data_IF_310844930607
#
_entry.id   IF_310844930607
#
_cell.length_a   1.000
_cell.length_b   1.000
_cell.length_c   1.000
_cell.angle_alpha   90.00
_cell.angle_beta   90.00
_cell.angle_gamma   90.00
#
_symmetry.space_group_name_H-M   'P 1'
#
loop_
_entity.id
_entity.type
_entity.pdbx_description
1 polymer ?
#
# COMPACT_ATOMS: atom_id res chain seq x y z
N UNK A 1 -11.65 -37.60 -66.24
CA UNK A 1 -11.41 -36.70 -64.51
C UNK A 1 -11.24 -34.75 -65.72
N UNK A 2 -12.44 -34.11 -64.98
CA UNK A 2 -12.04 -32.43 -65.46
C UNK A 2 -12.63 -32.37 -64.08
N UNK A 3 -11.70 -31.49 -63.48
CA UNK A 3 -11.33 -31.00 -62.12
C UNK A 3 -11.84 -29.12 -62.22
N UNK A 4 -12.80 -28.56 -61.53
CA UNK A 4 -13.51 -27.67 -61.74
C UNK A 4 -12.60 -26.28 -61.90
N UNK A 5 -12.86 -25.41 -62.44
CA UNK A 5 -11.68 -24.00 -61.93
C UNK A 5 -11.61 -23.02 -60.48
N UNK A 6 -13.61 -23.49 -60.14
CA UNK A 6 -13.95 -23.06 -58.59
C UNK A 6 -13.08 -23.91 -57.62
N UNK A 7 -12.67 -25.24 -58.01
CA UNK A 7 -12.04 -26.13 -57.06
C UNK A 7 -10.85 -26.00 -56.72
N UNK A 8 -9.73 -25.31 -57.97
CA UNK A 8 -8.35 -24.79 -58.03
C UNK A 8 -8.46 -23.39 -57.04
N UNK A 9 -9.17 -22.72 -57.58
CA UNK A 9 -9.44 -21.14 -56.50
C UNK A 9 -9.71 -20.74 -54.81
N UNK A 10 -10.74 -22.04 -54.42
CA UNK A 10 -10.57 -22.78 -53.14
C UNK A 10 -9.56 -23.04 -52.85
N UNK A 11 -8.96 -24.00 -53.86
CA UNK A 11 -7.59 -24.62 -52.72
C UNK A 11 -6.53 -23.67 -52.42
N UNK A 12 -6.15 -22.80 -53.47
CA UNK A 12 -5.48 -21.72 -53.76
C UNK A 12 -5.50 -20.69 -52.73
N UNK A 13 -6.67 -20.21 -52.50
CA UNK A 13 -7.39 -19.96 -50.98
C UNK A 13 -7.05 -20.29 -50.04
N UNK A 14 -7.57 -21.64 -49.68
CA UNK A 14 -7.37 -22.60 -48.35
C UNK A 14 -5.85 -22.45 -48.10
N UNK A 15 -4.37 -22.37 -49.13
CA UNK A 15 -3.14 -22.04 -49.05
C UNK A 15 -2.79 -21.29 -48.58
N UNK A 16 -3.21 -19.81 -49.21
CA UNK A 16 -2.85 -18.74 -48.83
C UNK A 16 -3.12 -18.47 -47.66
N UNK A 17 -3.83 -18.99 -46.77
CA UNK A 17 -4.05 -18.45 -45.55
C UNK A 17 -3.73 -18.72 -44.17
N UNK A 18 -2.87 -19.81 -45.05
CA UNK A 18 -2.11 -20.91 -43.68
C UNK A 18 -1.01 -20.07 -43.63
N UNK A 19 -0.76 -19.22 -44.53
CA UNK A 19 1.16 -18.59 -44.40
C UNK A 19 1.14 -17.13 -43.79
N UNK A 20 0.30 -16.52 -43.22
CA UNK A 20 0.01 -15.11 -42.89
C UNK A 20 -1.14 -15.21 -41.51
N UNK A 21 -0.95 -15.45 -40.35
CA UNK A 21 -0.58 -15.20 -38.86
C UNK A 21 0.71 -14.06 -38.60
N UNK A 22 -0.08 -12.81 -38.35
CA UNK A 22 1.26 -11.48 -38.33
C UNK A 22 1.29 -11.90 -36.59
N UNK A 23 2.78 -12.73 -36.24
CA UNK A 23 2.98 -12.59 -34.40
C UNK A 23 2.80 -11.69 -34.42
N UNK A 24 1.49 -11.34 -33.37
CA UNK A 24 1.45 -10.01 -32.22
C UNK A 24 2.72 -10.19 -31.56
N UNK A 25 3.50 -9.52 -31.69
CA UNK A 25 4.50 -9.10 -30.47
C UNK A 25 4.09 -8.72 -29.11
N UNK A 26 4.40 -9.80 -28.34
CA UNK A 26 3.85 -9.85 -26.88
C UNK A 26 4.09 -8.95 -26.62
N UNK A 27 3.48 -7.79 -25.35
CA UNK A 27 4.04 -6.74 -24.83
C UNK A 27 5.12 -6.85 -23.91
N UNK A 28 6.31 -5.56 -23.60
CA UNK A 28 7.23 -5.94 -23.04
C UNK A 28 6.78 -6.31 -21.82
N UNK A 29 6.89 -7.62 -21.21
CA UNK A 29 7.11 -8.00 -19.58
C UNK A 29 7.59 -6.63 -18.76
N UNK A 30 7.19 -6.18 -18.07
CA UNK A 30 7.83 -5.22 -17.17
C UNK A 30 8.61 -6.08 -16.26
N UNK A 31 9.76 -6.20 -16.25
CA UNK A 31 10.71 -6.96 -15.29
C UNK A 31 10.35 -6.44 -14.01
N UNK A 32 9.06 -7.20 -13.23
CA UNK A 32 8.94 -7.15 -11.83
C UNK A 32 10.32 -7.57 -11.00
N UNK A 33 11.16 -6.40 -10.74
CA UNK A 33 11.66 -6.58 -10.10
C UNK A 33 10.93 -6.50 -8.23
N UNK A 34 11.68 -8.07 -8.10
CA UNK A 34 11.04 -8.45 -6.85
C UNK A 34 11.94 -7.99 -5.88
N UNK A 35 10.97 -7.15 -5.25
CA UNK A 35 11.46 -6.31 -3.42
C UNK A 35 11.21 -7.40 -3.16
N UNK A 36 12.48 -7.62 -2.22
CA UNK A 36 12.04 -8.27 -0.87
C UNK A 36 10.96 -7.45 -0.13
N UNK A 37 10.62 -8.27 0.43
CA UNK A 37 9.06 -7.87 0.89
C UNK A 37 9.14 -9.38 2.14
N UNK A 38 8.29 -8.33 3.72
CA UNK A 38 8.04 -9.43 4.47
C UNK A 38 6.44 -9.21 4.42
N UNK A 39 5.72 -10.12 4.98
CA UNK A 39 4.12 -10.16 5.23
C UNK A 39 3.90 -9.71 7.17
N UNK A 40 3.44 -9.01 7.31
CA UNK A 40 3.07 -9.13 8.50
C UNK A 40 2.11 -10.50 9.05
N UNK A 41 2.08 -10.85 10.12
CA UNK A 41 1.14 -12.22 10.59
C UNK A 41 0.21 -11.57 11.03
N UNK A 42 -1.62 -12.49 10.82
CA UNK A 42 -2.59 -12.04 10.73
C UNK A 42 -3.00 -11.33 11.79
N UNK A 43 -2.35 -11.77 13.12
CA UNK A 43 -2.48 -10.69 14.26
C UNK A 43 -1.88 -9.16 14.30
N UNK A 44 -0.89 -9.47 13.94
CA UNK A 44 -0.45 -7.75 13.29
C UNK A 44 -0.82 -7.11 12.38
N UNK A 45 -1.63 -7.47 11.45
CA UNK A 45 -2.51 -7.07 10.26
C UNK A 45 -3.85 -6.09 11.12
N UNK A 46 -3.93 -7.22 12.15
CA UNK A 46 -5.64 -7.08 13.09
C UNK A 46 -4.92 -5.84 13.97
N UNK A 47 -4.10 -5.84 14.57
CA UNK A 47 -3.78 -4.99 15.81
C UNK A 47 -3.26 -3.39 14.85
N UNK A 48 -2.63 -3.24 13.66
CA UNK A 48 -2.40 -2.31 13.12
C UNK A 48 -3.95 -1.41 12.36
N UNK A 49 -4.40 -2.61 12.54
CA UNK A 49 -6.02 -2.29 11.88
C UNK A 49 -7.27 -1.71 12.34
N UNK A 50 -6.77 -2.18 14.36
CA UNK A 50 -7.38 -1.34 15.33
C UNK A 50 -6.83 -0.31 15.40
N UNK A 51 -5.35 -0.30 15.61
CA UNK A 51 -4.70 1.41 15.84
C UNK A 51 -5.46 2.40 14.95
N UNK A 52 -5.35 2.11 13.64
CA UNK A 52 -5.88 3.22 12.23
C UNK A 52 -7.67 3.54 12.85
N UNK A 53 -8.06 2.87 13.51
CA UNK A 53 -9.47 3.47 13.58
C UNK A 53 -9.62 3.59 14.62
N UNK A 54 -9.11 3.48 16.28
CA UNK A 54 -8.77 4.07 16.89
C UNK A 54 -8.14 5.43 16.97
N UNK A 55 -6.99 5.88 16.09
CA UNK A 55 -6.72 7.42 15.47
C UNK A 55 -7.23 7.80 14.62
N UNK A 56 -8.75 7.30 14.40
CA UNK A 56 -9.64 8.35 13.43
C UNK A 56 -10.66 8.68 14.72
N UNK A 57 -10.80 7.76 15.78
CA UNK A 57 -12.16 8.42 16.76
C UNK A 57 -11.31 9.30 17.26
N UNK A 58 -12.97 10.45 17.79
CA UNK A 58 -12.50 11.60 18.47
C UNK A 58 -11.70 11.24 19.47
N UNK A 59 -11.16 12.24 19.66
CA UNK A 59 -10.38 12.33 21.22
C UNK A 59 -10.73 12.20 22.42
N UNK A 60 -11.33 11.22 23.54
CA UNK A 60 -11.61 12.12 24.63
C UNK A 60 -11.63 12.49 25.45
N UNK A 61 -9.89 13.14 25.35
CA UNK A 61 -9.22 14.26 26.17
C UNK A 61 -9.66 15.20 25.96
N UNK A 62 -10.58 15.67 25.63
CA UNK A 62 -10.75 17.56 24.53
C UNK A 62 -10.86 18.14 25.75
N UNK A 63 -11.58 17.94 26.90
CA UNK A 63 -12.08 18.73 27.78
C UNK A 63 -10.45 19.12 28.51
N UNK A 64 -9.97 18.05 28.49
CA UNK A 64 -8.28 18.07 29.34
C UNK A 64 -7.46 18.75 28.56
N UNK A 65 -7.44 18.79 27.43
CA UNK A 65 -6.54 19.44 26.36
C UNK A 65 -6.77 20.77 26.77
N UNK A 66 -7.81 21.31 26.57
CA UNK A 66 -8.73 22.24 26.28
C UNK A 66 -8.38 23.48 27.71
N UNK A 67 -8.24 22.32 29.47
CA UNK A 67 -7.93 23.13 30.20
C UNK A 67 -6.34 23.33 30.43
N UNK A 68 -5.23 22.69 29.81
CA UNK A 68 -4.14 22.62 29.45
C UNK A 68 -3.59 23.67 28.61
N UNK A 69 -4.49 24.07 27.86
CA UNK A 69 -3.94 25.25 26.62
C UNK A 69 -4.49 26.42 27.42
N UNK A 70 -5.26 26.63 28.51
CA UNK A 70 -5.96 27.82 28.67
C UNK A 70 -4.70 28.09 29.84
N UNK A 71 -3.86 27.05 31.09
CA UNK A 71 -3.37 27.18 31.53
C UNK A 71 -1.85 27.73 31.06
N UNK A 72 -1.20 27.18 29.75
CA UNK A 72 -0.29 27.76 28.54
C UNK A 72 -0.71 29.27 28.35
N UNK A 73 -2.14 29.87 28.16
CA UNK A 73 -2.37 30.70 27.73
C UNK A 73 -2.53 31.66 28.86
N UNK A 74 -2.74 31.49 29.96
CA UNK A 74 -2.48 32.51 31.24
C UNK A 74 -1.03 32.25 32.12
N UNK A 75 0.12 31.85 30.86
CA UNK A 75 1.28 31.38 31.76
C UNK A 75 1.49 30.70 32.65
N UNK A 76 0.37 29.77 33.63
CA UNK A 76 0.37 29.48 34.90
C UNK A 76 0.73 27.59 34.59
N UNK A 77 1.16 27.60 33.32
CA UNK A 77 1.72 26.26 33.00
C UNK A 77 3.27 26.08 32.94
N UNK A 78 3.47 25.68 34.23
CA UNK A 78 5.14 25.60 34.98
C UNK A 78 5.59 24.07 34.15
N UNK A 79 6.54 23.38 33.73
CA UNK A 79 7.57 22.05 33.33
C UNK A 79 8.51 22.21 34.07
N UNK A 80 8.85 21.22 34.79
CA UNK A 80 10.07 21.47 35.72
C UNK A 80 11.10 20.55 34.69
N UNK A 81 12.51 20.72 34.80
CA UNK A 81 13.66 20.54 34.16
C UNK A 81 13.24 18.96 34.13
N UNK A 82 13.60 18.29 35.58
CA UNK A 82 13.31 16.82 35.98
C UNK A 82 12.34 16.23 34.48
N UNK A 83 10.89 16.81 34.73
CA UNK A 83 9.83 16.04 34.04
C UNK A 83 10.19 15.80 32.42
N UNK A 84 11.12 16.95 31.89
CA UNK A 84 11.32 17.18 30.20
C UNK A 84 12.27 15.58 30.08
N UNK A 85 13.66 15.84 31.16
CA UNK A 85 14.26 14.93 31.04
C UNK A 85 13.81 13.41 31.30
N UNK A 86 12.83 13.09 32.31
CA UNK A 86 11.69 11.98 32.29
C UNK A 86 11.31 11.56 31.27
N UNK A 87 10.84 12.76 30.28
CA UNK A 87 9.63 12.33 29.31
C UNK A 87 10.92 11.99 28.22
N UNK A 88 11.82 12.87 28.10
CA UNK A 88 13.06 12.16 26.82
C UNK A 88 13.83 10.97 27.02
N UNK A 89 14.35 10.84 28.27
CA UNK A 89 14.97 9.46 28.68
C UNK A 89 14.70 8.41 29.71
N UNK A 90 13.25 8.26 30.24
CA UNK A 90 13.07 7.51 30.28
C UNK A 90 12.26 6.09 29.93
N UNK A 91 12.24 6.87 28.73
CA UNK A 91 12.28 5.12 27.86
C UNK A 91 13.37 4.65 27.49
N UNK A 92 14.70 5.04 27.48
CA UNK A 92 15.79 4.49 27.54
C UNK A 92 16.08 4.22 28.26
N UNK A 93 16.11 4.58 29.51
CA UNK A 93 17.08 4.15 30.97
C UNK A 93 16.08 3.25 31.57
N UNK A 94 14.85 2.65 31.16
CA UNK A 94 14.31 1.31 31.22
C UNK A 94 13.62 1.48 32.94
N UNK A 95 13.87 2.58 33.80
CA UNK A 95 12.63 2.85 34.70
C UNK A 95 11.64 3.36 34.67
N UNK A 96 10.90 2.11 34.71
CA UNK A 96 9.58 2.06 35.02
C UNK A 96 9.05 1.15 36.12
#
# INVERSE_FOLDING_TARGET
MKISSEQIQQMLQTRAVKGAGKVQKTAPVDAVAKVDGAALSVAGQDITKALSLISKTADVRADKVAALKERIAAGTYEVGGADIVGSLFGPFTGDR
#
